data_IF_590987567485
#
_entry.id   IF_590987567485
#
_cell.length_a   1.000
_cell.length_b   1.000
_cell.length_c   1.000
_cell.angle_alpha   90.00
_cell.angle_beta   90.00
_cell.angle_gamma   90.00
#
_symmetry.space_group_name_H-M   'P 1'
#
loop_
_entity.id
_entity.type
_entity.pdbx_description
1 polymer ?
#
# COMPACT_ATOMS: atom_id res chain seq x y z
N UNK A 1 -42.39 -15.28 -10.11
CA UNK A 1 -40.65 -15.62 -10.05
C UNK A 1 -39.90 -14.63 -11.33
N UNK A 2 -39.30 -13.41 -11.57
CA UNK A 2 -38.94 -13.33 -12.52
C UNK A 2 -37.40 -14.49 -12.90
N UNK A 3 -37.86 -14.48 -13.96
CA UNK A 3 -36.61 -15.37 -14.69
C UNK A 3 -35.37 -14.68 -15.00
N UNK A 4 -34.77 -13.97 -14.10
CA UNK A 4 -33.32 -12.83 -14.57
C UNK A 4 -32.24 -13.51 -14.64
N UNK A 5 -31.52 -13.68 -15.27
CA UNK A 5 -30.36 -14.28 -15.43
C UNK A 5 -29.23 -13.51 -14.84
N UNK A 6 -28.42 -14.45 -14.40
CA UNK A 6 -27.49 -14.56 -12.96
C UNK A 6 -26.72 -13.08 -13.31
N UNK A 7 -26.06 -13.31 -14.65
CA UNK A 7 -24.72 -11.93 -15.22
C UNK A 7 -26.29 -10.76 -15.18
N UNK A 8 -27.16 -10.03 -15.34
CA UNK A 8 -27.86 -9.85 -15.72
C UNK A 8 -28.22 -9.00 -14.00
N UNK A 9 -28.28 -10.20 -12.90
CA UNK A 9 -28.93 -9.65 -11.85
C UNK A 9 -27.45 -9.24 -10.84
N UNK A 10 -26.11 -9.20 -11.01
CA UNK A 10 -25.05 -8.56 -10.80
C UNK A 10 -24.94 -7.99 -11.55
N UNK A 11 -25.24 -7.28 -12.50
CA UNK A 11 -25.23 -6.22 -13.01
C UNK A 11 -26.21 -5.24 -12.38
N UNK A 12 -27.06 -5.30 -12.33
CA UNK A 12 -27.82 -4.32 -11.60
C UNK A 12 -27.95 -4.51 -9.98
N UNK A 13 -27.01 -4.98 -9.55
CA UNK A 13 -26.72 -4.74 -8.13
C UNK A 13 -25.52 -4.50 -8.05
N UNK A 14 -24.51 -4.28 -8.91
CA UNK A 14 -23.37 -3.49 -8.87
C UNK A 14 -23.25 -1.79 -9.48
N UNK A 15 -25.18 -1.91 -10.43
CA UNK A 15 -24.99 -0.65 -10.85
C UNK A 15 -25.44 0.18 -9.50
N UNK A 16 -26.25 -0.13 -8.92
CA UNK A 16 -27.24 -0.01 -7.61
C UNK A 16 -26.14 0.52 -6.74
N UNK A 17 -24.78 -0.39 -6.24
CA UNK A 17 -23.75 0.40 -5.90
C UNK A 17 -23.02 0.82 -5.83
N UNK A 18 -22.96 1.70 -7.53
CA UNK A 18 -22.17 2.69 -7.72
C UNK A 18 -23.12 3.88 -7.87
N UNK A 19 -24.14 3.78 -7.66
CA UNK A 19 -25.46 5.02 -7.51
C UNK A 19 -25.24 5.09 -5.97
N UNK A 20 -25.20 4.04 -5.11
CA UNK A 20 -24.91 4.65 -3.92
C UNK A 20 -23.28 5.20 -3.48
N UNK A 21 -22.55 5.53 -4.44
CA UNK A 21 -20.99 5.64 -4.08
C UNK A 21 -20.37 5.02 -3.66
N UNK A 22 -20.49 3.51 -3.64
CA UNK A 22 -19.83 2.57 -3.19
C UNK A 22 -18.79 1.69 -4.40
N UNK A 23 -17.15 2.02 -3.58
CA UNK A 23 -16.56 1.61 -4.70
C UNK A 23 -16.53 0.12 -4.81
N UNK A 24 -17.09 -0.55 -5.33
CA UNK A 24 -16.83 -1.87 -5.18
C UNK A 24 -16.06 -2.87 -6.10
N UNK A 25 -14.79 -2.09 -6.81
CA UNK A 25 -13.84 -2.63 -7.62
C UNK A 25 -13.98 -4.25 -7.36
N UNK A 26 -13.28 -4.85 -5.86
CA UNK A 26 -12.83 -6.25 -5.64
C UNK A 26 -13.88 -6.88 -5.78
N UNK A 27 -15.27 -6.48 -4.91
CA UNK A 27 -16.60 -7.34 -4.98
C UNK A 27 -16.79 -7.14 -6.53
N UNK A 28 -16.56 -6.92 -7.56
CA UNK A 28 -17.27 -6.57 -9.06
C UNK A 28 -16.26 -7.86 -9.69
N UNK A 29 -14.90 -7.62 -9.37
CA UNK A 29 -14.21 -8.83 -9.66
C UNK A 29 -15.05 -10.29 -9.25
N UNK A 30 -15.05 -10.53 -8.14
CA UNK A 30 -15.50 -11.83 -7.23
C UNK A 30 -16.76 -12.16 -7.98
N UNK A 31 -17.98 -11.24 -7.73
CA UNK A 31 -18.97 -11.40 -8.41
C UNK A 31 -19.20 -11.79 -10.78
N UNK A 32 -18.40 -10.81 -10.99
CA UNK A 32 -18.08 -11.23 -12.37
C UNK A 32 -16.74 -12.78 -12.76
N UNK A 33 -16.47 -12.87 -12.11
CA UNK A 33 -15.83 -14.25 -11.69
C UNK A 33 -16.81 -15.26 -11.53
N UNK A 34 -17.44 -14.87 -10.42
CA UNK A 34 -18.75 -16.09 -10.01
C UNK A 34 -19.90 -16.19 -11.34
N UNK A 35 -19.55 -14.89 -11.96
CA UNK A 35 -20.90 -15.28 -13.26
C UNK A 35 -20.33 -16.46 -14.02
N UNK A 36 -18.89 -16.11 -14.67
CA UNK A 36 -18.00 -16.38 -15.65
C UNK A 36 -18.04 -18.36 -14.93
N UNK A 37 -17.77 -18.70 -13.80
CA UNK A 37 -17.75 -19.93 -13.11
C UNK A 37 -19.06 -20.48 -13.57
N UNK A 38 -20.07 -19.89 -13.20
CA UNK A 38 -21.77 -20.68 -12.80
C UNK A 38 -22.29 -20.93 -14.45
N UNK A 39 -21.64 -19.86 -15.82
CA UNK A 39 -22.09 -19.69 -17.09
C UNK A 39 -23.86 -19.00 -17.34
N UNK A 40 -23.72 -18.87 -18.05
CA UNK A 40 -25.60 -18.68 -18.97
C UNK A 40 -26.38 -19.73 -17.87
N UNK A 41 -26.92 -18.86 -16.56
CA UNK A 41 -28.01 -19.62 -16.05
C UNK A 41 -28.46 -18.83 -15.71
N UNK A 42 -30.08 -19.03 -15.17
CA UNK A 42 -30.91 -18.19 -14.31
C UNK A 42 -31.15 -17.98 -12.92
N UNK A 43 -30.92 -16.95 -12.38
CA UNK A 43 -30.41 -16.92 -10.72
C UNK A 43 -31.33 -18.17 -10.04
N UNK A 44 -32.42 -18.06 -10.25
CA UNK A 44 -33.15 -19.50 -9.26
C UNK A 44 -32.64 -20.75 -9.34
N UNK A 45 -32.04 -20.44 -10.47
CA UNK A 45 -31.40 -21.96 -10.90
C UNK A 45 -30.26 -22.66 -10.36
N UNK A 46 -29.35 -21.75 -9.68
CA UNK A 46 -27.92 -21.45 -9.15
C UNK A 46 -27.91 -22.48 -7.65
N UNK A 47 -27.07 -23.84 -8.00
CA UNK A 47 -26.67 -25.26 -7.41
C UNK A 47 -26.03 -24.79 -6.32
N UNK A 48 -26.72 -25.11 -5.14
CA UNK A 48 -25.59 -24.66 -3.99
C UNK A 48 -24.05 -25.30 -3.58
N UNK A 49 -24.13 -26.89 -4.14
CA UNK A 49 -22.65 -27.27 -4.30
C UNK A 49 -22.14 -26.83 -5.26
N UNK A 50 -22.22 -26.17 -6.63
CA UNK A 50 -21.43 -25.35 -7.49
C UNK A 50 -21.01 -24.09 -6.84
N UNK A 51 -21.70 -23.26 -6.02
CA UNK A 51 -21.33 -22.07 -5.45
C UNK A 51 -20.22 -22.61 -3.67
N UNK A 52 -20.63 -23.69 -3.64
CA UNK A 52 -19.74 -24.01 -2.02
C UNK A 52 -18.45 -24.42 -3.19
N UNK A 53 -18.16 -25.04 -4.30
CA UNK A 53 -17.07 -25.25 -4.95
C UNK A 53 -16.57 -24.29 -5.59
N UNK A 54 -16.64 -23.03 -6.08
CA UNK A 54 -16.78 -21.57 -6.35
C UNK A 54 -16.03 -21.25 -4.79
N UNK A 55 -16.19 -20.82 -3.72
CA UNK A 55 -16.05 -21.07 -2.61
C UNK A 55 -14.71 -21.21 -2.10
N UNK A 56 -14.77 -22.80 -2.12
CA UNK A 56 -13.81 -23.31 -1.61
C UNK A 56 -12.54 -23.92 -2.19
N UNK A 57 -12.04 -23.62 -3.87
CA UNK A 57 -11.14 -23.17 -4.57
C UNK A 57 -10.29 -25.09 -4.38
N UNK A 58 -8.98 -24.66 -4.58
CA UNK A 58 -8.21 -25.91 -4.23
C UNK A 58 -7.28 -25.94 -3.47
N UNK A 59 -7.45 -25.07 -1.92
CA UNK A 59 -6.87 -25.10 -1.34
C UNK A 59 -7.45 -24.79 0.38
N UNK A 60 -6.22 -24.67 1.66
CA UNK A 60 -7.28 -24.27 2.67
C UNK A 60 -8.21 -22.99 2.29
N UNK A 61 -9.10 -23.03 3.65
CA UNK A 61 -9.67 -21.85 3.78
C UNK A 61 -8.95 -20.80 4.24
N UNK A 62 -8.60 -19.90 3.58
CA UNK A 62 -8.12 -18.26 3.43
C UNK A 62 -9.09 -17.20 3.88
N UNK A 63 -8.37 -15.98 3.59
CA UNK A 63 -9.33 -14.72 4.08
C UNK A 63 -10.10 -14.32 2.58
N UNK A 64 -9.75 -14.79 1.33
CA UNK A 64 -10.25 -14.88 0.28
C UNK A 64 -11.33 -15.93 0.41
N UNK A 65 -11.47 -16.84 1.18
CA UNK A 65 -12.65 -17.40 0.63
C UNK A 65 -14.05 -16.53 1.45
N UNK A 66 -13.65 -16.02 2.67
CA UNK A 66 -14.74 -15.06 3.41
C UNK A 66 -14.63 -14.09 2.57
N UNK A 67 -14.04 -13.51 2.13
CA UNK A 67 -13.98 -12.22 0.81
C UNK A 67 -15.12 -12.49 -0.32
N UNK A 68 -15.26 -13.93 -0.56
CA UNK A 68 -16.21 -14.57 -1.80
C UNK A 68 -17.15 -14.23 -0.87
N UNK A 69 -17.43 -15.25 -0.11
CA UNK A 69 -18.58 -15.41 0.76
C UNK A 69 -19.29 -13.86 0.81
N UNK A 70 -18.40 -13.42 1.32
CA UNK A 70 -18.79 -11.63 1.82
C UNK A 70 -19.93 -11.18 0.64
N UNK A 71 -18.85 -10.73 -0.40
CA UNK A 71 -19.45 -10.05 -1.64
C UNK A 71 -20.40 -11.21 -2.42
N UNK A 72 -20.58 -12.55 -2.28
CA UNK A 72 -21.67 -12.91 -3.00
C UNK A 72 -23.16 -13.09 -1.66
N UNK A 73 -22.69 -12.63 -0.26
CA UNK A 73 -23.87 -12.69 1.00
C UNK A 73 -24.30 -11.35 0.65
N UNK A 74 -23.92 -10.04 -0.35
CA UNK A 74 -24.26 -8.83 -0.51
C UNK A 74 -25.04 -8.99 -1.40
N UNK A 75 -24.81 -9.57 -2.77
CA UNK A 75 -25.69 -9.79 -4.02
C UNK A 75 -26.88 -10.71 -3.52
N UNK A 76 -26.79 -11.78 -2.92
CA UNK A 76 -27.59 -12.89 -2.80
C UNK A 76 -28.95 -11.83 -1.59
N UNK A 77 -28.57 -11.19 -0.53
CA UNK A 77 -29.36 -10.21 -0.10
C UNK A 77 -30.43 -9.15 -0.69
N UNK A 78 -29.52 -8.79 -2.04
CA UNK A 78 -30.05 -7.71 -2.26
C UNK A 78 -30.83 -9.04 -3.48
N UNK A 79 -30.58 -10.18 -4.09
CA UNK A 79 -31.68 -10.67 -4.76
C UNK A 79 -33.08 -11.12 -4.06
N UNK A 80 -32.80 -11.45 -2.80
CA UNK A 80 -33.78 -12.12 -2.09
C UNK A 80 -34.67 -10.77 -1.84
N UNK A 81 -34.27 -9.50 -1.65
CA UNK A 81 -34.76 -8.22 -1.87
C UNK A 81 -35.81 -7.64 -2.78
N UNK A 82 -35.43 -8.07 -3.81
CA UNK A 82 -35.79 -7.99 -5.02
C UNK A 82 -36.58 -9.10 -5.73
N UNK A 83 -36.82 -9.81 -4.85
CA UNK A 83 -37.83 -11.55 -4.73
C UNK A 83 -37.58 -11.90 -6.51
N UNK A 84 -36.06 -12.04 -6.98
CA UNK A 84 -35.17 -12.80 -7.45
C UNK A 84 -35.10 -14.37 -7.27
N UNK A 85 -34.82 -14.23 -6.17
CA UNK A 85 -34.67 -15.63 -5.15
C UNK A 85 -35.58 -15.48 -3.96
N UNK A 86 -35.73 -17.17 -3.42
CA UNK A 86 -36.59 -16.95 -2.01
C UNK A 86 -35.81 -17.12 -0.82
N UNK A 87 -35.11 -17.82 -1.43
CA UNK A 87 -33.56 -17.83 -0.26
C UNK A 87 -32.18 -18.20 -1.10
N UNK A 88 -30.98 -18.18 0.12
CA UNK A 88 -29.63 -17.59 -0.48
C UNK A 88 -29.24 -19.35 -0.95
N UNK A 89 -28.11 -19.75 -1.91
CA UNK A 89 -27.77 -20.88 -1.95
C UNK A 89 -26.51 -21.11 -1.22
N UNK A 90 -26.00 -19.79 -0.23
CA UNK A 90 -24.69 -19.80 0.66
C UNK A 90 -24.89 -20.65 1.63
N UNK A 91 -23.79 -21.24 2.29
CA UNK A 91 -23.36 -22.08 3.75
C UNK A 91 -23.70 -21.22 4.65
N UNK A 92 -25.04 -21.87 5.77
CA UNK A 92 -24.94 -20.74 7.02
C UNK A 92 -24.04 -21.16 7.87
N UNK A 93 -23.32 -22.28 8.06
CA UNK A 93 -21.94 -22.60 8.87
C UNK A 93 -20.85 -21.95 7.88
N UNK A 94 -20.10 -21.06 8.67
CA UNK A 94 -18.95 -20.48 8.33
C UNK A 94 -17.52 -21.33 8.75
N UNK A 95 -16.63 -21.72 7.90
CA UNK A 95 -15.32 -21.98 8.41
C UNK A 95 -14.61 -21.14 9.07
N UNK A 96 -13.32 -21.76 10.55
CA UNK A 96 -13.07 -20.52 10.77
C UNK A 96 -12.36 -19.72 10.44
N UNK A 97 -11.80 -18.09 10.72
CA UNK A 97 -11.01 -17.96 10.26
C UNK A 97 -9.82 -17.85 10.26
N UNK A 98 -8.76 -17.62 9.70
CA UNK A 98 -7.51 -17.91 9.20
C UNK A 98 -6.85 -16.97 10.22
N UNK A 99 -6.00 -17.36 11.39
CA UNK A 99 -5.24 -16.26 12.18
C UNK A 99 -5.01 -15.00 11.50
N UNK A 100 -4.83 -13.94 12.23
CA UNK A 100 -4.69 -12.71 12.12
C UNK A 100 -3.12 -12.75 11.35
N UNK A 101 -3.32 -11.73 10.27
CA UNK A 101 -1.95 -11.73 9.54
C UNK A 101 -1.50 -10.41 10.62
N UNK A 102 0.04 -10.85 11.51
CA UNK A 102 0.72 -10.04 12.20
C UNK A 102 1.76 -9.31 11.08
N UNK A 103 1.49 -7.58 10.94
CA UNK A 103 2.50 -7.14 10.37
C UNK A 103 4.28 -7.16 10.96
N UNK A 104 5.06 -7.21 10.41
CA UNK A 104 6.54 -6.59 10.75
C UNK A 104 6.57 -5.48 11.22
N UNK A 105 6.86 -5.31 12.20
CA UNK A 105 6.98 -3.67 12.45
C UNK A 105 9.27 -3.47 12.28
N UNK A 106 9.16 -2.66 11.22
CA UNK A 106 10.59 -2.40 11.33
C UNK A 106 11.36 -1.55 12.05
N UNK A 107 12.42 -1.97 12.63
CA UNK A 107 13.72 -1.41 13.47
C UNK A 107 13.85 -0.26 12.68
N UNK A 108 14.63 1.20 13.48
CA UNK A 108 15.65 1.84 13.16
C UNK A 108 16.27 1.15 11.93
N UNK A 109 16.90 0.38 13.42
CA UNK A 109 18.62 -0.30 12.45
C UNK A 109 18.12 -0.76 11.18
N UNK A 110 16.89 -1.93 10.95
CA UNK A 110 16.50 -2.18 9.74
C UNK A 110 16.09 -1.53 8.43
N UNK A 111 15.51 -0.07 9.03
CA UNK A 111 15.30 0.98 7.87
C UNK A 111 16.60 1.28 7.67
N UNK A 112 17.93 1.85 8.53
CA UNK A 112 19.06 2.23 7.95
C UNK A 112 19.38 1.55 7.12
N UNK A 113 19.72 -0.25 7.20
CA UNK A 113 20.07 -1.15 6.17
C UNK A 113 19.50 -0.98 5.27
N UNK A 114 18.12 -0.78 4.78
CA UNK A 114 17.56 -0.53 3.33
C UNK A 114 18.05 0.59 2.40
N UNK A 115 17.67 2.13 3.60
CA UNK A 115 18.53 2.73 3.38
C UNK A 115 19.96 2.84 2.83
N UNK A 116 20.66 2.20 3.48
CA UNK A 116 22.03 2.22 3.22
C UNK A 116 22.48 0.88 2.32
N UNK A 117 21.94 -0.02 2.40
CA UNK A 117 21.51 -0.89 0.84
C UNK A 117 21.28 -0.35 -0.36
N UNK A 118 20.79 0.75 -0.31
CA UNK A 118 20.10 1.37 -2.01
C UNK A 118 21.40 1.46 -3.05
N UNK A 119 22.23 2.02 -2.03
CA UNK A 119 24.10 2.71 -2.79
C UNK A 119 24.34 1.22 -3.50
N UNK A 120 24.38 0.32 -2.91
CA UNK A 120 25.18 -0.97 -3.23
C UNK A 120 24.03 -1.89 -4.43
N UNK A 121 22.60 -1.29 -4.75
CA UNK A 121 22.00 -1.78 -5.02
C UNK A 121 22.07 -2.38 -6.60
N UNK A 122 21.99 -2.89 -7.44
CA UNK A 122 21.86 -3.36 -8.49
C UNK A 122 20.81 -2.59 -9.61
N UNK A 123 20.67 -1.56 -9.66
CA UNK A 123 19.93 -0.40 -10.53
C UNK A 123 19.96 -0.39 -11.65
N UNK A 124 20.44 -1.07 -12.21
CA UNK A 124 20.68 -1.16 -13.51
C UNK A 124 19.33 -0.59 -14.72
N UNK A 125 18.37 -1.91 -13.99
CA UNK A 125 17.30 -2.59 -14.56
C UNK A 125 16.50 -1.53 -14.16
N UNK A 126 16.45 -0.84 -13.20
CA UNK A 126 15.59 -0.11 -12.48
C UNK A 126 14.88 1.52 -12.98
N UNK A 127 13.55 1.26 -12.89
CA UNK A 127 12.55 3.10 -13.79
C UNK A 127 12.88 3.66 -12.74
N UNK A 128 12.99 3.30 -11.23
CA UNK A 128 13.16 4.38 -10.43
C UNK A 128 14.47 4.83 -10.26
N UNK A 129 14.97 6.41 -9.97
CA UNK A 129 16.00 6.63 -9.39
C UNK A 129 16.53 5.97 -7.50
N UNK A 130 17.41 6.22 -7.32
CA UNK A 130 17.68 5.23 -6.08
C UNK A 130 17.17 6.54 -4.80
N UNK A 131 17.84 7.45 -5.12
CA UNK A 131 17.33 9.00 -4.75
C UNK A 131 15.58 8.98 -4.15
N UNK A 132 15.63 8.54 -5.37
CA UNK A 132 13.62 8.82 -5.34
C UNK A 132 13.15 7.39 -4.28
N UNK A 133 13.83 6.15 -4.62
CA UNK A 133 13.67 5.15 -3.27
C UNK A 133 13.54 5.49 -2.51
N UNK A 134 14.74 6.07 -2.49
CA UNK A 134 15.42 6.65 -0.64
C UNK A 134 14.26 7.11 0.40
N UNK A 135 13.67 8.29 -0.56
CA UNK A 135 12.93 9.39 0.08
C UNK A 135 11.68 9.02 -0.13
N UNK A 136 10.88 7.67 -0.93
CA UNK A 136 9.72 7.50 -1.11
C UNK A 136 10.33 6.71 0.65
N UNK A 137 10.66 6.07 1.01
CA UNK A 137 10.72 4.76 1.79
C UNK A 137 10.94 5.65 3.26
N UNK A 138 11.55 6.86 3.32
CA UNK A 138 11.72 7.42 4.41
C UNK A 138 9.94 8.22 4.81
N UNK A 139 9.26 8.68 3.61
CA UNK A 139 8.25 8.82 3.62
C UNK A 139 6.88 8.51 4.23
N UNK A 140 6.78 6.56 3.41
CA UNK A 140 6.06 5.97 4.00
C UNK A 140 6.45 5.41 5.41
N UNK A 141 7.68 5.28 6.02
CA UNK A 141 7.82 5.22 7.22
C UNK A 141 7.37 6.29 8.40
N UNK A 142 8.19 7.50 7.84
CA UNK A 142 8.39 8.71 8.41
C UNK A 142 6.45 9.37 8.72
N UNK A 143 5.95 9.32 7.77
CA UNK A 143 4.58 10.16 7.75
C UNK A 143 3.40 9.30 7.48
N UNK A 144 3.75 7.50 7.57
CA UNK A 144 2.77 6.51 7.42
C UNK A 144 1.84 6.39 6.21
N UNK A 145 2.33 7.05 4.96
CA UNK A 145 1.14 6.68 4.03
C UNK A 145 1.22 5.63 3.68
N UNK A 146 0.28 5.61 2.94
CA UNK A 146 -0.03 4.46 1.58
C UNK A 146 1.01 4.86 0.85
N UNK A 147 0.97 3.55 0.07
CA UNK A 147 2.36 3.97 -1.64
C UNK A 147 1.55 4.55 -1.93
N UNK A 148 0.10 3.98 -2.57
CA UNK A 148 -0.88 4.63 -3.63
C UNK A 148 -0.82 6.23 -3.50
N UNK A 149 -1.20 6.42 -2.19
CA UNK A 149 -1.08 8.01 -1.53
C UNK A 149 0.00 9.01 -2.11
N UNK A 150 1.10 7.99 -1.24
CA UNK A 150 2.47 8.74 -1.51
C UNK A 150 3.03 9.04 -3.22
N UNK A 151 2.72 8.09 -4.08
CA UNK A 151 2.59 8.12 -5.16
C UNK A 151 2.00 9.12 -6.06
N UNK A 152 0.94 9.48 -5.61
CA UNK A 152 -0.21 10.46 -6.29
C UNK A 152 0.08 12.09 -5.47
N UNK A 153 0.95 12.00 -4.51
CA UNK A 153 1.42 13.13 -4.48
C UNK A 153 1.65 14.52 -5.37
N UNK A 154 1.61 15.86 -5.30
CA UNK A 154 1.92 16.85 -6.56
C UNK A 154 2.80 17.74 -5.78
N UNK A 155 3.40 18.22 -6.26
CA UNK A 155 4.37 19.38 -6.02
C UNK A 155 3.63 20.33 -5.12
N UNK A 156 1.87 20.36 -5.05
CA UNK A 156 1.54 21.45 -4.35
C UNK A 156 1.48 20.95 -3.27
N UNK A 157 0.61 19.34 -2.98
CA UNK A 157 0.42 18.66 -2.05
C UNK A 157 1.57 18.42 -1.03
N UNK A 158 2.48 19.22 -1.00
CA UNK A 158 4.03 19.03 -0.44
C UNK A 158 4.42 20.49 -0.12
N UNK A 159 3.77 21.14 0.70
CA UNK A 159 3.91 22.44 1.31
C UNK A 159 5.50 22.16 2.68
N UNK A 160 6.87 22.20 2.15
CA UNK A 160 7.50 22.23 2.58
C UNK A 160 8.17 23.19 3.78
N UNK A 161 7.76 24.67 3.23
CA UNK A 161 7.65 26.12 4.24
C UNK A 161 6.71 25.56 5.73
N UNK A 162 5.81 24.78 5.81
CA UNK A 162 4.65 24.69 6.68
C UNK A 162 4.84 23.06 7.74
N UNK A 163 5.80 22.44 6.76
CA UNK A 163 6.18 21.05 7.15
C UNK A 163 4.90 19.88 7.05
N UNK A 164 4.43 19.89 5.90
CA UNK A 164 3.31 19.73 5.28
C UNK A 164 2.92 18.69 4.87
N UNK A 165 1.76 17.84 4.70
CA UNK A 165 1.29 16.85 3.14
C UNK A 165 0.20 16.85 3.18
N UNK A 166 -0.51 17.49 1.47
CA UNK A 166 -2.18 17.78 1.75
C UNK A 166 -1.98 16.23 0.97
N UNK A 167 -2.87 15.24 1.49
CA UNK A 167 -2.99 13.77 1.35
C UNK A 167 -4.91 14.26 0.74
N UNK A 168 -4.89 14.33 -1.03
CA UNK A 168 -6.41 14.22 -1.65
C UNK A 168 -6.68 12.79 -1.84
N UNK A 169 -8.11 12.78 -2.31
CA UNK A 169 -8.93 11.61 -2.46
C UNK A 169 -8.39 10.23 -1.64
N UNK A 170 -8.19 10.10 -0.22
CA UNK A 170 -7.86 9.03 0.58
C UNK A 170 -9.25 8.23 0.21
N UNK A 171 -9.26 7.10 0.98
CA UNK A 171 -10.35 6.20 1.80
C UNK A 171 -11.79 7.04 1.68
N UNK A 172 -12.30 6.73 1.11
CA UNK A 172 -13.66 7.68 1.01
C UNK A 172 -14.23 9.37 0.61
N UNK A 173 -12.82 9.46 -0.20
CA UNK A 173 -12.54 11.23 -1.24
C UNK A 173 -12.20 12.02 -0.10
N UNK A 174 -12.07 11.42 0.96
CA UNK A 174 -11.32 12.38 2.29
C UNK A 174 -9.69 12.64 2.02
N UNK A 175 -10.05 14.05 2.50
CA UNK A 175 -9.10 15.09 2.18
C UNK A 175 -8.24 14.69 3.59
N UNK A 176 -6.92 14.83 3.87
CA UNK A 176 -6.30 15.38 5.32
C UNK A 176 -4.87 15.79 4.90
N UNK A 177 -4.56 16.37 6.20
CA UNK A 177 -3.11 17.11 5.95
C UNK A 177 -2.57 16.19 6.70
N UNK A 178 -1.37 15.94 6.90
CA UNK A 178 -0.29 14.83 7.27
C UNK A 178 0.86 16.28 7.52
N UNK A 179 1.06 16.28 9.07
CA UNK A 179 2.31 17.04 9.63
C UNK A 179 3.56 15.93 9.54
N UNK A 180 4.84 16.64 8.96
CA UNK A 180 5.78 16.00 9.04
C UNK A 180 6.84 16.65 10.09
N UNK A 181 8.07 15.76 10.10
CA UNK A 181 8.64 15.96 11.27
C UNK A 181 9.96 16.57 10.70
N UNK A 182 11.17 17.64 11.14
CA UNK A 182 11.93 18.48 10.52
C UNK A 182 12.96 17.67 9.52
N UNK A 183 13.74 16.51 10.51
CA UNK A 183 14.48 15.33 9.01
C UNK A 183 13.87 14.92 8.17
N UNK A 184 12.47 14.63 8.05
CA UNK A 184 11.93 14.45 6.52
C UNK A 184 11.37 15.88 5.46
N UNK A 185 11.46 16.56 6.21
CA UNK A 185 11.10 17.77 6.01
C UNK A 185 12.47 18.16 5.16
N UNK A 186 13.67 18.32 5.68
CA UNK A 186 15.08 18.14 5.21
C UNK A 186 15.33 17.14 3.82
N UNK A 187 15.21 16.13 3.94
CA UNK A 187 15.26 14.89 3.30
C UNK A 187 14.22 15.41 1.67
N UNK A 188 12.99 15.68 1.73
CA UNK A 188 11.73 15.97 0.66
C UNK A 188 12.21 17.84 0.26
N UNK A 189 13.14 18.32 1.05
CA UNK A 189 13.47 19.74 0.62
C UNK A 189 15.19 19.66 -0.96
N UNK A 190 16.03 18.54 0.17
CA UNK A 190 16.73 18.06 -0.64
C UNK A 190 16.74 17.11 -2.12
N UNK A 191 15.78 16.19 -1.85
CA UNK A 191 15.26 15.80 -2.96
C UNK A 191 14.59 16.81 -3.84
N UNK A 192 13.63 17.28 -3.44
CA UNK A 192 13.00 18.72 -4.47
C UNK A 192 14.27 19.48 -5.44
N UNK A 193 14.93 19.83 -4.63
CA UNK A 193 16.40 20.65 -5.31
C UNK A 193 16.66 19.95 -6.27
N UNK A 194 17.47 18.66 -5.76
CA UNK A 194 17.86 17.73 -6.89
C UNK A 194 17.18 17.35 -8.11
N UNK A 195 15.42 17.23 -7.80
CA UNK A 195 14.78 16.78 -8.90
C UNK A 195 14.55 18.61 -9.68
N UNK A 196 14.57 19.53 -9.15
CA UNK A 196 15.13 20.66 -10.35
C UNK A 196 16.12 21.27 -10.89
N UNK A 197 17.14 20.84 -10.33
CA UNK A 197 18.87 21.30 -10.74
C UNK A 197 19.05 19.70 -12.02
N UNK A 198 17.49 18.65 -12.08
CA UNK A 198 17.97 17.45 -13.58
C UNK A 198 16.79 18.03 -14.20
N UNK A 199 16.15 18.99 -14.20
CA UNK A 199 15.15 19.83 -14.95
C UNK A 199 13.65 19.34 -14.94
N UNK A 200 13.63 18.26 -13.83
CA UNK A 200 12.08 18.24 -13.84
C UNK A 200 11.04 19.22 -13.36
N UNK A 201 10.25 19.27 -13.93
CA UNK A 201 9.04 20.18 -13.60
C UNK A 201 8.59 20.62 -12.58
N UNK A 202 8.52 21.72 -12.17
CA UNK A 202 8.19 21.94 -10.81
C UNK A 202 6.95 22.81 -10.66
N UNK A 203 5.97 22.62 -11.77
CA UNK A 203 4.19 22.86 -11.76
C UNK A 203 3.17 22.16 -10.80
N UNK A 204 2.88 23.00 -10.42
CA UNK A 204 1.95 22.50 -8.87
C UNK A 204 1.41 21.20 -9.15
N UNK A 205 0.72 20.84 -10.83
CA UNK A 205 0.49 19.87 -10.85
C UNK A 205 1.32 18.54 -11.19
N UNK A 206 2.31 18.56 -11.16
CA UNK A 206 3.38 17.96 -11.30
C UNK A 206 3.57 16.72 -10.15
N UNK A 207 3.27 15.61 -10.82
CA UNK A 207 3.49 14.38 -9.55
C UNK A 207 5.09 14.44 -9.09
N UNK A 208 5.26 14.75 -7.64
CA UNK A 208 6.33 14.51 -7.19
C UNK A 208 7.08 13.71 -6.89
N UNK A 209 6.54 11.80 -6.91
CA UNK A 209 7.75 11.43 -7.59
C UNK A 209 7.54 10.76 -8.97
N UNK A 210 9.15 10.55 -10.17
CA UNK A 210 8.73 9.88 -11.30
C UNK A 210 9.32 8.95 -11.41
N UNK A 211 9.51 8.34 -12.30
CA UNK A 211 10.26 7.49 -12.91
C UNK A 211 11.63 8.58 -13.70
N UNK A 212 12.48 7.70 -13.80
CA UNK A 212 13.77 8.25 -14.85
C UNK A 212 13.61 9.05 -16.08
N UNK A 213 12.14 8.61 -16.45
CA UNK A 213 11.50 8.99 -17.73
C UNK A 213 10.39 10.07 -17.39
N UNK A 214 10.21 10.67 -16.46
CA UNK A 214 8.95 11.57 -16.37
C UNK A 214 7.84 10.86 -16.13
N UNK A 215 7.50 9.69 -16.36
CA UNK A 215 6.50 9.23 -15.93
C UNK A 215 6.29 8.50 -14.64
N UNK A 216 4.62 8.27 -14.13
CA UNK A 216 4.07 8.16 -12.84
C UNK A 216 4.62 6.71 -12.32
N UNK A 217 4.94 6.73 -11.49
CA UNK A 217 5.39 5.19 -10.57
C UNK A 217 4.16 4.36 -10.27
N UNK A 218 4.35 3.40 -10.74
CA UNK A 218 3.32 2.23 -10.38
C UNK A 218 3.44 1.50 -9.39
N UNK A 219 2.79 1.34 -8.09
CA UNK A 219 2.71 0.81 -7.08
C UNK A 219 3.69 -0.78 -6.67
N UNK A 220 2.90 -1.44 -7.49
CA UNK A 220 3.79 -2.73 -7.89
C UNK A 220 4.88 -2.98 -8.08
N UNK A 221 5.52 -2.04 -9.16
CA UNK A 221 7.27 -1.75 -9.10
C UNK A 221 7.84 -1.35 -8.10
N UNK A 222 7.31 -0.56 -7.07
CA UNK A 222 8.05 -0.01 -5.77
C UNK A 222 8.40 -1.34 -4.69
N UNK A 223 6.50 -1.95 -4.43
CA UNK A 223 6.75 -3.56 -3.91
C UNK A 223 7.62 -4.75 -4.47
N UNK A 224 7.89 -4.70 -5.93
CA UNK A 224 8.94 -5.62 -6.55
C UNK A 224 10.24 -4.87 -6.12
N UNK A 225 10.78 -3.61 -6.26
CA UNK A 225 11.79 -3.29 -6.18
C UNK A 225 12.27 -3.30 -5.06
N UNK A 226 11.49 -2.93 -3.56
CA UNK A 226 11.54 -3.36 -1.97
C UNK A 226 11.99 -4.80 -1.65
N UNK A 227 11.04 -5.68 -2.15
CA UNK A 227 11.32 -7.19 -2.32
C UNK A 227 12.77 -7.66 -2.68
N UNK A 228 13.34 -6.88 -3.50
CA UNK A 228 14.64 -7.47 -3.66
C UNK A 228 15.34 -6.56 -3.31
N UNK A 229 15.20 -5.21 -2.65
CA UNK A 229 16.16 -4.42 -1.63
C UNK A 229 16.44 -5.04 -0.29
N UNK A 230 14.77 -5.49 0.48
CA UNK A 230 15.12 -6.35 1.64
C UNK A 230 15.68 -7.46 1.40
N UNK A 231 15.76 -8.88 0.42
CA UNK A 231 16.69 -10.01 0.34
C UNK A 231 18.19 -9.49 0.32
N UNK A 232 18.48 -8.47 -1.13
CA UNK A 232 19.76 -7.90 -0.79
C UNK A 232 20.65 -7.54 0.37
N UNK A 233 19.57 -6.59 1.67
CA UNK A 233 20.14 -6.25 2.76
C UNK A 233 19.77 -7.23 3.82
N UNK A 234 19.59 -8.73 3.96
CA UNK A 234 19.27 -9.99 4.57
C UNK A 234 18.48 -9.53 5.60
N UNK A 235 17.52 -8.52 5.27
CA UNK A 235 16.37 -8.83 6.36
C UNK A 235 14.98 -9.67 6.19
N UNK A 236 14.86 -10.20 7.16
CA UNK A 236 13.96 -11.37 6.89
C UNK A 236 13.30 -11.32 8.30
N UNK A 237 12.17 -12.05 8.55
CA UNK A 237 11.33 -12.46 9.58
C UNK A 237 12.19 -13.55 10.40
N UNK A 238 12.53 -13.45 11.42
CA UNK A 238 12.63 -14.88 12.40
C UNK A 238 11.60 -15.03 13.25
N UNK A 239 10.52 -14.67 13.40
CA UNK A 239 9.40 -15.22 14.21
C UNK A 239 8.65 -15.76 13.81
N UNK A 240 9.05 -16.56 12.93
CA UNK A 240 8.02 -17.70 12.14
C UNK A 240 7.02 -17.51 11.45
N UNK A 241 6.68 -16.05 11.27
CA UNK A 241 5.64 -15.52 10.81
C UNK A 241 5.07 -15.91 9.15
N UNK A 242 4.18 -16.42 8.78
CA UNK A 242 4.03 -16.82 7.58
C UNK A 242 4.37 -15.91 6.32
N UNK A 243 4.63 -14.89 5.91
CA UNK A 243 5.19 -13.48 5.57
C UNK A 243 5.87 -13.12 5.53
N UNK A 244 6.83 -12.67 4.76
CA UNK A 244 8.47 -11.33 4.83
C UNK A 244 8.01 -10.46 4.98
N UNK A 245 8.95 -9.25 5.70
CA UNK A 245 8.62 -8.01 5.65
C UNK A 245 8.17 -7.03 4.09
N UNK A 246 7.22 -6.19 4.42
CA UNK A 246 6.28 -6.11 3.33
C UNK A 246 6.40 -4.54 3.05
N UNK A 247 6.52 -3.88 2.09
CA UNK A 247 7.03 -2.08 1.77
C UNK A 247 5.59 -1.84 2.69
N UNK A 248 4.34 -1.94 2.60
CA UNK A 248 3.04 -1.86 3.64
C UNK A 248 3.55 -1.48 4.82
N UNK A 249 3.90 -2.55 5.63
CA UNK A 249 4.61 -2.80 6.82
C UNK A 249 5.67 -1.68 7.30
N UNK A 250 6.45 -0.65 6.75
CA UNK A 250 7.13 0.43 7.13
C UNK A 250 6.05 1.51 7.69
N UNK A 251 4.78 1.73 6.99
CA UNK A 251 3.62 2.15 7.51
C UNK A 251 3.24 2.36 8.71
N UNK A 252 3.06 0.77 9.58
CA UNK A 252 2.68 -0.03 11.27
C UNK A 252 3.91 0.76 12.24
N UNK A 253 4.87 1.22 11.59
CA UNK A 253 6.07 2.10 12.17
C UNK A 253 5.29 3.59 13.11
N UNK A 254 5.02 4.15 12.20
CA UNK A 254 4.43 5.61 12.47
C UNK A 254 3.02 5.39 12.92
N UNK A 255 1.86 4.30 12.65
CA UNK A 255 1.09 4.10 13.34
C UNK A 255 1.41 4.16 14.99
N UNK A 256 2.00 3.01 15.29
CA UNK A 256 2.71 2.74 16.71
C UNK A 256 3.31 4.16 17.64
N UNK A 257 3.63 5.06 17.20
CA UNK A 257 4.43 6.51 17.21
C UNK A 257 3.13 7.12 17.83
N UNK A 258 2.16 7.06 16.72
CA UNK A 258 0.73 8.09 17.20
C UNK A 258 -0.33 7.65 17.69
N UNK A 259 -0.12 6.39 18.24
CA UNK A 259 -0.93 5.73 19.37
C UNK A 259 -0.46 6.94 20.95
N UNK A 260 -1.46 7.24 21.29
CA UNK A 260 -1.60 7.84 22.61
C UNK A 260 -1.53 6.72 24.06
N UNK A 261 -0.31 6.08 24.32
CA UNK A 261 -0.25 5.74 25.55
C UNK A 261 -1.44 6.18 26.39
N UNK A 262 -2.62 6.03 26.24
CA UNK A 262 -3.37 6.40 27.21
C UNK A 262 -3.24 5.55 28.54
N UNK A 263 -2.58 6.56 29.61
CA UNK A 263 -2.90 6.94 30.94
C UNK A 263 -1.66 7.77 31.33
N UNK A 264 -2.34 8.73 31.62
CA UNK A 264 -1.70 10.14 32.31
C UNK A 264 -1.20 11.25 31.51
N UNK A 265 -2.30 12.35 31.28
CA UNK A 265 -1.48 13.90 31.98
C UNK A 265 -1.21 14.53 30.26
N UNK A 266 -1.97 15.27 29.41
CA UNK A 266 -2.27 16.15 29.12
C UNK A 266 -0.66 16.87 28.92
N UNK A 267 -0.13 16.99 27.52
CA UNK A 267 0.76 17.76 26.29
C UNK A 267 0.36 17.13 25.24
N UNK A 268 0.17 18.57 24.46
CA UNK A 268 -0.10 18.46 23.39
C UNK A 268 1.50 18.48 22.58
N UNK A 269 2.10 17.08 22.38
CA UNK A 269 3.33 16.92 21.28
C UNK A 269 3.15 16.70 20.33
N UNK A 270 3.80 17.69 19.49
CA UNK A 270 4.12 17.75 18.00
C UNK A 270 4.34 16.22 17.71
N UNK A 271 4.25 16.32 16.24
CA UNK A 271 4.55 14.64 15.94
C UNK A 271 6.16 14.44 15.91
N UNK A 272 6.48 13.16 16.76
CA UNK A 272 7.59 13.13 17.20
C UNK A 272 8.51 12.67 15.80
N UNK A 273 9.67 13.12 16.21
CA UNK A 273 11.01 13.22 15.28
C UNK A 273 11.62 11.38 15.34
N UNK A 274 10.86 10.86 14.59
CA UNK A 274 10.74 9.55 13.93
C UNK A 274 11.94 8.61 14.08
N UNK A 275 13.17 9.93 13.10
CA UNK A 275 14.08 10.14 12.48
C UNK A 275 15.28 10.75 13.93
N UNK A 276 15.15 9.67 14.68
CA UNK A 276 16.82 9.94 15.83
C UNK A 276 17.69 10.21 15.02
N UNK A 277 19.09 10.95 15.77
CA UNK A 277 20.28 11.12 15.18
C UNK A 277 21.08 10.21 14.60
N UNK A 278 20.68 8.75 14.78
CA UNK A 278 21.26 7.67 14.60
C UNK A 278 21.25 7.39 12.60
N UNK A 279 20.07 7.91 12.31
CA UNK A 279 19.79 7.61 11.26
C UNK A 279 20.44 8.29 9.81
N UNK A 280 21.10 9.74 10.05
CA UNK A 280 21.88 10.18 9.03
C UNK A 280 23.12 10.52 9.26
N UNK A 281 24.12 9.49 9.11
CA UNK A 281 25.39 9.90 8.72
C UNK A 281 25.52 10.04 7.45
N UNK A 282 26.21 11.40 7.49
CA UNK A 282 26.84 12.29 6.61
C UNK A 282 27.24 10.91 5.28
N UNK A 283 27.06 11.52 4.30
CA UNK A 283 27.82 10.26 3.01
C UNK A 283 28.54 11.20 2.34
N UNK A 284 29.41 12.52 3.33
CA UNK A 284 29.96 13.49 2.61
C UNK A 284 31.53 13.24 2.84
N UNK A 285 31.49 12.34 3.70
CA UNK A 285 33.17 12.36 4.27
C UNK A 285 33.89 11.09 3.79
N UNK A 286 33.55 10.84 2.45
CA UNK A 286 34.85 10.01 1.95
C UNK A 286 35.55 10.73 1.03
N UNK A 287 36.63 11.58 1.26
CA UNK A 287 37.97 12.19 0.87
C UNK A 287 38.49 10.79 -0.10
N UNK A 288 39.05 10.78 -1.19
CA UNK A 288 39.94 9.46 -1.65
C UNK A 288 40.97 9.94 -0.76
N UNK A 289 41.86 8.85 -0.40
CA UNK A 289 43.31 8.54 0.24
C UNK A 289 44.21 8.88 -1.38
N UNK A 290 45.01 9.69 -1.34
CA UNK A 290 46.16 10.29 -2.71
C UNK A 290 46.89 9.73 -1.49
N UNK A 291 47.47 8.54 -1.96
CA UNK A 291 48.26 7.66 -1.99
C UNK A 291 49.39 7.84 -2.50
N UNK A 292 50.43 9.11 -2.11
CA UNK A 292 51.31 9.64 -2.13
C UNK A 292 52.90 8.50 -2.60
N UNK A 293 53.11 8.29 -3.77
CA UNK A 293 54.46 7.26 -4.08
C UNK A 293 55.67 7.74 -3.18
N UNK A 294 56.16 7.84 -2.75
CA UNK A 294 57.61 8.38 -2.37
C UNK A 294 58.54 7.56 -2.72
N UNK A 295 59.50 8.34 -3.99
CA UNK A 295 60.08 7.64 -5.02
C UNK A 295 61.63 8.29 -3.92
N UNK A 296 62.18 7.55 -3.57
CA UNK A 296 63.54 7.84 -2.55
C UNK A 296 64.65 7.30 -3.79
N UNK A 297 65.57 8.10 -4.00
CA UNK A 297 66.68 7.48 -4.58
C UNK A 297 67.76 7.26 -3.70
#
# INVERSE_FOLDING_TARGET
MNDIGLSEAVALYLDLKQAMGQGMRNDAKILQFFCRTMGAIILADVPADRVLGFLAGTGPVTLYWHRKHQALNGFFRFAIARNYVTSSPLPTLLPARPVPFVPHVFTVQELQQLLDGIASFPNRKNTIPGDTLRVLLLLLYGAGLRISEALALTVDDVNLSAAILTIRNSKFYKTRVVPIGPRLQEELMQYKERQKQQGSSQQPQTLFFMTRHGAAIVPTTVDRIFDRLRRHTGICRTDGGRYQPRLHDLRHHADFLIMPTSRAGTRTRGPPDCLDSALIRDSSSRQPLVSGRMVGG
#
